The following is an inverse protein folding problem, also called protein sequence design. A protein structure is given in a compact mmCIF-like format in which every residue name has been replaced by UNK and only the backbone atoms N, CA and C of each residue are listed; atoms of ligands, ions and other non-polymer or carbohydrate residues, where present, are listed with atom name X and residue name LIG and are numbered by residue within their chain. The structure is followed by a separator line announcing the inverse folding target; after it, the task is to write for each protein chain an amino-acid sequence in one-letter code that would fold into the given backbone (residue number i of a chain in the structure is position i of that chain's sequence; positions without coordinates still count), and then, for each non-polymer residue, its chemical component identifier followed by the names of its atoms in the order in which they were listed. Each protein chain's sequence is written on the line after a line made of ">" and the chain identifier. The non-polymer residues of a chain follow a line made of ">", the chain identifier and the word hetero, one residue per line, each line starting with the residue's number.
data_IF_419578562912
#
_entry.id   IF_419578562912
#
_cell.length_a   1.000
_cell.length_b   1.000
_cell.length_c   1.000
_cell.angle_alpha   90.00
_cell.angle_beta   90.00
_cell.angle_gamma   90.00
#
_symmetry.space_group_name_H-M   'P 1'
#
loop_
_entity.id
_entity.type
_entity.pdbx_description
1 polymer ?
#
# COMPACT_ATOMS: atom_id res chain seq x y z
N UNK A 1 24.28 20.96 -11.88
CA UNK A 1 22.81 21.16 -10.85
C UNK A 1 22.29 22.30 -10.91
N UNK A 2 21.18 22.12 -10.62
CA UNK A 2 20.26 23.08 -10.63
C UNK A 2 19.14 23.84 -11.86
N UNK A 3 19.80 22.79 -12.87
CA UNK A 3 18.96 23.07 -14.31
C UNK A 3 18.05 21.86 -14.66
N UNK A 4 17.58 22.13 -15.75
CA UNK A 4 16.51 20.77 -16.12
C UNK A 4 17.63 20.00 -16.77
N UNK A 5 17.37 18.46 -16.58
CA UNK A 5 18.06 16.96 -17.16
C UNK A 5 18.07 17.26 -18.73
N UNK A 6 16.99 17.80 -19.07
CA UNK A 6 17.15 18.43 -21.13
C UNK A 6 18.29 18.15 -21.08
N UNK A 7 19.46 19.08 -20.49
CA UNK A 7 20.71 19.67 -21.16
C UNK A 7 21.75 18.68 -21.58
N UNK A 8 21.44 17.61 -20.55
CA UNK A 8 22.43 15.78 -21.18
C UNK A 8 21.73 15.12 -22.32
N UNK A 9 20.58 15.84 -22.90
CA UNK A 9 20.03 15.10 -24.46
C UNK A 9 20.67 16.02 -25.46
N UNK A 10 20.72 15.18 -26.84
CA UNK A 10 20.54 15.67 -28.01
C UNK A 10 19.35 17.02 -28.15
N UNK A 11 19.40 18.52 -28.87
CA UNK A 11 18.26 19.07 -28.91
C UNK A 11 16.76 18.12 -29.49
N UNK A 12 16.71 17.56 -30.40
CA UNK A 12 15.42 16.76 -30.51
C UNK A 12 15.41 15.80 -29.70
N UNK A 13 15.34 15.16 -28.76
CA UNK A 13 14.97 14.87 -27.66
C UNK A 13 14.74 15.69 -26.28
N UNK A 14 15.65 16.89 -25.96
CA UNK A 14 15.60 17.99 -25.27
C UNK A 14 14.19 18.90 -25.49
N UNK A 15 14.08 18.88 -26.52
CA UNK A 15 12.48 19.29 -27.04
C UNK A 15 11.37 18.62 -27.04
N UNK A 16 11.24 17.14 -26.56
CA UNK A 16 10.26 16.48 -26.41
C UNK A 16 10.37 15.93 -25.12
N UNK A 17 11.25 16.12 -24.18
CA UNK A 17 11.30 15.53 -22.80
C UNK A 17 10.26 16.28 -21.44
N UNK A 18 10.04 17.73 -21.69
CA UNK A 18 9.43 18.07 -20.98
C UNK A 18 7.63 17.64 -20.84
N UNK A 19 7.32 17.10 -22.58
CA UNK A 19 6.08 16.69 -22.63
C UNK A 19 5.93 15.13 -22.28
N UNK A 20 6.95 14.34 -22.04
CA UNK A 20 6.61 13.57 -21.50
C UNK A 20 6.85 12.84 -20.14
N UNK A 21 7.08 13.94 -19.13
CA UNK A 21 6.77 13.94 -17.58
C UNK A 21 5.83 14.59 -17.99
N UNK A 22 5.11 15.99 -18.64
CA UNK A 22 3.54 16.57 -18.30
C UNK A 22 2.44 15.51 -18.66
N UNK A 23 2.77 14.20 -19.63
CA UNK A 23 1.78 13.43 -20.00
C UNK A 23 1.62 12.26 -18.72
N UNK A 24 3.29 11.85 -18.45
CA UNK A 24 2.96 11.26 -17.15
C UNK A 24 1.86 11.56 -16.05
N UNK A 25 2.15 12.55 -15.48
CA UNK A 25 1.43 13.47 -14.10
C UNK A 25 0.21 13.68 -14.77
N UNK A 26 -0.50 13.74 -16.05
CA UNK A 26 -1.79 13.79 -16.46
C UNK A 26 -2.35 12.85 -16.66
N UNK A 27 -2.01 11.28 -17.18
CA UNK A 27 -2.26 10.58 -17.59
C UNK A 27 -2.24 9.00 -16.30
N UNK A 28 -0.73 9.12 -15.81
CA UNK A 28 -0.31 7.87 -14.68
C UNK A 28 0.37 7.06 -15.69
N UNK A 29 0.11 7.20 -17.00
CA UNK A 29 0.83 6.62 -18.47
C UNK A 29 2.28 6.58 -18.15
N UNK A 30 3.16 5.66 -17.65
CA UNK A 30 4.54 5.56 -17.76
C UNK A 30 5.31 5.41 -19.18
N UNK A 31 6.22 6.46 -19.82
CA UNK A 31 6.75 6.10 -20.72
C UNK A 31 8.66 6.02 -20.47
N UNK A 32 9.27 6.73 -19.30
CA UNK A 32 10.69 6.05 -19.28
C UNK A 32 10.63 5.86 -17.46
N UNK A 33 9.84 6.39 -16.87
CA UNK A 33 9.40 5.90 -15.33
C UNK A 33 8.77 4.47 -15.33
N UNK A 34 10.17 3.46 -14.27
CA UNK A 34 9.84 2.29 -14.39
C UNK A 34 10.23 1.63 -14.95
N UNK A 35 11.09 1.89 -16.16
CA UNK A 35 11.74 0.91 -17.19
C UNK A 35 13.25 1.51 -17.23
N UNK A 36 14.36 0.54 -18.11
CA UNK A 36 15.88 1.01 -18.06
C UNK A 36 15.97 0.82 -19.67
N UNK A 37 15.89 1.71 -20.57
CA UNK A 37 15.83 2.12 -21.44
C UNK A 37 17.31 2.86 -22.56
N UNK A 38 17.50 2.57 -23.24
CA UNK A 38 18.69 2.73 -24.07
C UNK A 38 18.15 4.24 -24.96
N UNK A 39 18.96 5.27 -24.67
CA UNK A 39 18.91 6.62 -24.88
C UNK A 39 19.78 7.38 -25.50
N UNK A 40 19.74 8.45 -25.73
CA UNK A 40 21.18 9.30 -26.19
C UNK A 40 21.33 10.57 -25.72
N UNK A 41 22.58 10.13 -25.01
CA UNK A 41 23.28 11.36 -24.23
C UNK A 41 23.97 12.23 -24.90
N UNK A 42 24.40 13.54 -24.40
CA UNK A 42 24.97 14.62 -25.01
C UNK A 42 26.22 14.95 -24.20
N UNK A 43 27.74 14.59 -24.37
CA UNK A 43 28.61 15.91 -23.49
C UNK A 43 28.37 16.93 -23.93
N UNK A 44 29.09 17.68 -22.73
CA UNK A 44 29.27 19.49 -22.66
C UNK A 44 29.88 19.80 -23.92
N UNK A 45 31.04 18.88 -24.91
CA UNK A 45 31.61 18.91 -26.09
C UNK A 45 30.06 19.06 -27.21
N UNK A 46 29.35 18.73 -27.09
CA UNK A 46 28.27 18.77 -28.36
C UNK A 46 28.14 16.89 -28.91
N UNK A 47 29.33 16.16 -28.47
CA UNK A 47 29.48 14.85 -29.04
C UNK A 47 28.19 13.84 -28.16
N UNK A 48 27.49 13.28 -29.26
CA UNK A 48 26.22 12.24 -28.72
C UNK A 48 27.05 10.96 -28.65
N UNK A 49 26.38 10.65 -27.45
CA UNK A 49 26.71 9.16 -27.04
C UNK A 49 25.41 7.77 -26.47
N UNK A 50 25.73 6.74 -27.03
CA UNK A 50 24.98 5.79 -26.50
C UNK A 50 24.58 5.98 -24.66
N UNK A 51 23.50 5.87 -24.49
CA UNK A 51 23.52 5.77 -22.74
C UNK A 51 22.42 4.72 -22.54
N UNK A 52 22.63 4.28 -21.10
CA UNK A 52 20.99 3.48 -20.54
C UNK A 52 20.74 4.51 -19.53
N UNK A 53 19.29 5.02 -19.40
CA UNK A 53 18.69 5.30 -18.61
C UNK A 53 18.06 4.20 -17.87
N UNK A 54 17.50 4.63 -16.46
CA UNK A 54 16.54 4.19 -15.45
C UNK A 54 16.12 5.04 -14.58
N UNK A 55 14.94 5.44 -14.68
CA UNK A 55 14.29 6.45 -13.87
C UNK A 55 13.03 5.76 -12.96
N UNK A 56 12.84 6.23 -11.72
CA UNK A 56 11.90 6.08 -10.83
C UNK A 56 11.35 7.14 -10.27
N UNK A 57 9.86 7.08 -9.94
CA UNK A 57 9.12 8.30 -9.64
C UNK A 57 8.83 7.68 -7.83
N UNK A 58 9.71 9.05 -7.23
CA UNK A 58 9.43 9.06 -6.00
C UNK A 58 8.88 10.30 -5.21
N UNK A 59 7.90 9.97 -4.27
CA UNK A 59 7.02 10.22 -3.82
C UNK A 59 7.69 11.22 -2.51
N UNK A 60 8.16 12.43 -2.72
CA UNK A 60 8.71 12.93 -1.45
C UNK A 60 7.35 14.04 -0.59
N UNK A 61 7.98 14.90 0.46
CA UNK A 61 7.15 15.40 1.52
C UNK A 61 6.52 16.75 0.38
N UNK A 62 7.84 17.28 -0.47
CA UNK A 62 7.29 18.38 -1.44
C UNK A 62 6.68 17.53 -2.74
N UNK A 63 6.61 17.07 -3.20
CA UNK A 63 5.86 16.02 -4.48
C UNK A 63 6.59 15.22 -5.38
N UNK A 64 6.51 14.91 -5.98
CA UNK A 64 6.78 13.86 -6.66
C UNK A 64 8.48 14.38 -7.34
N UNK A 65 9.42 13.16 -6.72
CA UNK A 65 10.73 13.52 -7.27
C UNK A 65 11.25 12.47 -8.09
N UNK A 66 11.70 12.75 -9.40
CA UNK A 66 12.31 11.46 -10.45
C UNK A 66 14.01 11.35 -9.95
N UNK A 67 14.37 9.83 -9.35
CA UNK A 67 15.26 9.68 -9.01
C UNK A 67 15.68 8.47 -10.41
N UNK A 68 16.91 8.93 -10.92
CA UNK A 68 17.21 7.50 -11.96
C UNK A 68 18.86 8.01 -12.31
N UNK A 69 19.10 7.24 -12.99
CA UNK A 69 20.95 6.92 -13.24
C UNK A 69 20.51 6.76 -14.70
N UNK A 70 21.85 7.52 -15.02
CA UNK A 70 22.29 7.47 -16.88
C UNK A 70 23.51 7.07 -17.34
N UNK A 71 23.85 5.42 -17.90
CA UNK A 71 25.10 5.72 -17.81
C UNK A 71 25.88 5.33 -19.73
N UNK A 72 26.64 5.74 -19.68
CA UNK A 72 27.19 5.82 -20.74
C UNK A 72 27.54 4.45 -21.25
N UNK A 73 26.94 3.66 -22.37
CA UNK A 73 27.48 2.70 -23.15
C UNK A 73 29.01 2.52 -24.06
N UNK A 74 29.97 3.89 -23.86
CA UNK A 74 31.16 3.91 -24.58
C UNK A 74 32.37 3.46 -23.71
N UNK A 75 32.32 2.24 -22.42
CA UNK A 75 33.41 2.19 -22.16
C UNK A 75 33.14 0.60 -21.56
N UNK A 76 34.12 -0.26 -22.15
CA UNK A 76 33.84 -1.73 -21.76
C UNK A 76 33.85 -2.38 -20.14
N UNK A 77 33.36 -3.21 -20.36
CA UNK A 77 33.21 -4.28 -18.79
C UNK A 77 33.91 -3.86 -17.82
N UNK A 78 33.50 -2.79 -16.93
CA UNK A 78 33.98 -2.56 -15.75
C UNK A 78 32.22 -2.35 -15.32
N UNK A 79 31.77 -3.74 -14.35
CA UNK A 79 30.77 -3.58 -13.53
C UNK A 79 31.01 -2.69 -12.04
N UNK A 80 31.44 -1.37 -12.48
CA UNK A 80 31.51 -0.51 -11.51
C UNK A 80 31.42 0.58 -11.66
N UNK A 81 29.51 0.85 -11.53
CA UNK A 81 28.40 1.72 -11.50
C UNK A 81 29.99 2.78 -10.94
N UNK A 82 30.09 3.96 -11.62
CA UNK A 82 31.16 4.77 -10.67
C UNK A 82 30.85 5.39 -9.79
N UNK A 83 31.70 5.11 -8.43
CA UNK A 83 31.47 4.91 -6.83
C UNK A 83 30.84 5.89 -6.35
N UNK A 84 30.59 7.66 -7.13
CA UNK A 84 29.99 8.24 -7.02
C UNK A 84 28.33 8.32 -7.15
N UNK A 85 28.09 7.70 -8.50
CA UNK A 85 26.55 7.09 -8.56
C UNK A 85 26.25 6.24 -7.33
N UNK A 86 27.21 5.29 -7.17
CA UNK A 86 26.48 3.95 -6.37
C UNK A 86 26.68 4.47 -4.91
N UNK A 87 27.63 5.73 -4.10
CA UNK A 87 27.74 6.36 -2.91
C UNK A 87 26.05 7.33 -3.09
N UNK A 88 25.21 7.63 -4.10
CA UNK A 88 24.15 8.43 -4.28
C UNK A 88 23.33 7.60 -4.27
N UNK A 89 23.19 6.75 -4.86
CA UNK A 89 21.71 5.16 -4.62
C UNK A 89 21.69 4.95 -3.40
N UNK A 90 23.21 4.53 -2.75
CA UNK A 90 23.17 4.04 -1.48
C UNK A 90 22.64 5.07 -0.15
N UNK A 91 22.61 6.40 -0.73
CA UNK A 91 22.38 7.44 0.60
C UNK A 91 20.99 8.08 0.08
N UNK A 92 20.39 7.83 -1.01
CA UNK A 92 19.01 8.53 -1.17
C UNK A 92 18.13 7.35 -1.40
N UNK A 93 18.37 6.44 -1.78
CA UNK A 93 17.47 4.85 -1.93
C UNK A 93 16.27 4.56 -0.44
N UNK A 94 15.26 5.22 -0.78
CA UNK A 94 14.48 4.89 0.50
C UNK A 94 14.23 3.46 0.21
N UNK A 95 13.80 2.56 -0.87
CA UNK A 95 13.68 1.26 -1.28
C UNK A 95 14.56 0.34 -1.78
N UNK A 96 15.04 -1.00 -1.09
CA UNK A 96 15.55 -1.91 -0.94
C UNK A 96 15.89 -2.12 -2.53
N UNK A 97 16.70 -2.20 -2.79
CA UNK A 97 17.71 -2.45 -4.13
C UNK A 97 18.75 -3.51 -4.06
N UNK A 98 18.53 -4.67 -4.74
CA UNK A 98 19.10 -5.70 -4.51
C UNK A 98 19.58 -6.06 -5.98
N UNK A 99 21.12 -6.05 -6.42
CA UNK A 99 21.83 -6.56 -7.66
C UNK A 99 22.49 -7.89 -7.69
N UNK A 100 22.34 -8.89 -8.80
CA UNK A 100 22.37 -10.40 -8.80
C UNK A 100 22.96 -10.83 -10.19
N UNK A 101 23.66 -11.60 -10.00
CA UNK A 101 24.25 -12.14 -11.49
C UNK A 101 23.31 -13.38 -12.21
N UNK A 102 23.65 -13.59 -13.23
CA UNK A 102 22.56 -14.79 -14.18
C UNK A 102 22.45 -15.87 -13.00
N UNK A 103 23.55 -16.30 -12.31
CA UNK A 103 23.21 -17.43 -11.32
C UNK A 103 22.53 -17.39 -10.06
N UNK A 104 21.59 -15.88 -9.71
CA UNK A 104 21.70 -15.21 -8.63
C UNK A 104 22.55 -15.53 -7.63
N UNK A 105 23.50 -15.12 -7.75
CA UNK A 105 24.10 -14.73 -6.67
C UNK A 105 24.53 -12.95 -6.50
N UNK A 106 24.19 -12.89 -5.23
CA UNK A 106 24.20 -11.64 -5.00
C UNK A 106 25.53 -10.57 -4.74
N UNK A 107 25.23 -9.56 -5.89
CA UNK A 107 26.85 -8.73 -5.93
C UNK A 107 26.37 -7.51 -5.46
N UNK A 108 25.37 -6.66 -5.07
CA UNK A 108 25.38 -5.76 -3.84
C UNK A 108 23.92 -5.85 -3.66
N UNK A 109 23.88 -4.87 -2.29
CA UNK A 109 23.05 -4.76 -1.81
C UNK A 109 22.45 -3.74 -1.05
N UNK A 110 21.69 -2.47 -1.14
CA UNK A 110 21.58 -1.50 -0.92
C UNK A 110 21.25 -1.23 0.90
N UNK A 111 21.69 0.27 1.90
CA UNK A 111 20.88 0.06 3.08
C UNK A 111 19.97 0.06 3.51
N UNK A 112 18.90 0.43 2.59
CA UNK A 112 17.73 0.14 2.23
C UNK A 112 17.24 -1.36 2.43
N UNK A 113 17.65 -2.05 1.63
CA UNK A 113 18.37 -3.18 1.53
C UNK A 113 18.21 -4.31 2.92
N UNK A 114 19.50 -3.80 3.56
CA UNK A 114 20.13 -4.20 4.83
C UNK A 114 19.18 -4.16 5.89
N UNK A 115 18.77 -3.04 5.71
CA UNK A 115 17.70 -2.45 7.17
C UNK A 115 16.12 -3.47 6.43
N UNK A 116 15.85 -3.48 5.64
CA UNK A 116 14.73 -4.61 5.37
C UNK A 116 14.94 -6.04 5.88
N UNK A 117 15.73 -6.32 4.86
CA UNK A 117 16.24 -7.98 5.62
C UNK A 117 16.87 -8.27 6.99
N UNK A 118 16.69 -7.23 7.92
CA UNK A 118 17.32 -7.41 9.01
C UNK A 118 19.31 -8.29 8.66
N UNK A 119 19.63 -7.65 8.41
CA UNK A 119 21.13 -8.03 7.94
C UNK A 119 22.09 -6.85 8.96
N UNK A 120 23.12 -7.49 9.38
CA UNK A 120 24.06 -6.52 10.09
C UNK A 120 25.07 -5.83 9.11
N UNK A 121 25.26 -6.30 7.54
CA UNK A 121 25.85 -5.47 6.56
C UNK A 121 25.62 -6.38 5.21
N UNK A 122 26.21 -5.78 4.03
CA UNK A 122 26.19 -6.22 3.02
C UNK A 122 26.50 -7.55 2.75
N UNK A 123 28.22 -7.28 3.86
CA UNK A 123 29.13 -8.68 3.48
C UNK A 123 28.46 -10.46 3.65
N UNK A 124 27.26 -9.82 4.69
CA UNK A 124 26.66 -11.44 5.02
C UNK A 124 25.53 -12.08 3.76
N UNK A 125 25.46 -11.29 2.89
CA UNK A 125 24.46 -11.46 1.72
C UNK A 125 25.20 -11.44 0.17
N UNK A 126 25.80 -10.65 0.18
CA UNK A 126 26.84 -10.23 -1.15
C UNK A 126 28.38 -11.80 -1.30
N UNK A 127 27.83 -12.37 -2.50
CA UNK A 127 28.87 -13.35 -2.80
C UNK A 127 27.29 -14.69 -2.81
N UNK A 128 26.23 -14.37 -1.74
CA UNK A 128 25.58 -15.61 -1.43
C UNK A 128 24.23 -15.95 -2.78
N UNK A 129 23.67 -16.35 -2.82
CA UNK A 129 22.70 -17.07 -3.74
C UNK A 129 21.43 -16.38 -2.71
N UNK A 130 20.53 -15.27 -4.12
CA UNK A 130 19.56 -14.74 -3.58
C UNK A 130 18.10 -15.67 -2.70
N UNK A 131 18.28 -16.83 -2.74
CA UNK A 131 17.02 -17.73 -2.37
C UNK A 131 17.15 -17.65 -0.66
N UNK A 132 18.26 -17.52 0.23
CA UNK A 132 18.21 -16.96 1.36
C UNK A 132 17.64 -16.05 1.69
N UNK A 133 17.15 -14.97 1.05
CA UNK A 133 15.83 -13.86 1.66
C UNK A 133 14.38 -14.65 1.52
N UNK A 134 14.12 -15.77 0.66
CA UNK A 134 13.35 -16.10 0.67
C UNK A 134 12.38 -16.95 1.68
N UNK A 135 11.59 -18.01 1.42
CA UNK A 135 10.92 -18.71 2.34
C UNK A 135 11.71 -20.11 1.36
N UNK A 136 11.68 -20.99 2.47
CA UNK A 136 12.24 -22.30 2.17
C UNK A 136 11.34 -22.84 0.62
N UNK A 137 10.08 -22.65 0.74
CA UNK A 137 9.26 -23.42 -0.26
C UNK A 137 9.96 -22.67 -1.80
N UNK A 138 9.56 -21.80 -1.58
CA UNK A 138 10.25 -20.31 -2.85
C UNK A 138 11.94 -21.20 -3.04
N UNK A 139 12.49 -20.98 -2.12
CA UNK A 139 13.93 -20.84 -2.04
C UNK A 139 14.34 -22.57 -3.08
N UNK A 140 14.00 -23.25 -2.62
CA UNK A 140 13.95 -24.59 -3.61
C UNK A 140 13.56 -24.83 -4.81
N UNK A 141 12.56 -23.89 -5.32
CA UNK A 141 12.32 -23.64 -6.87
C UNK A 141 13.33 -22.52 -7.34
N UNK A 142 13.35 -21.82 -6.60
CA UNK A 142 14.22 -20.40 -7.47
C UNK A 142 15.06 -20.47 -8.37
N UNK A 143 16.11 -21.48 -8.27
CA UNK A 143 17.37 -21.82 -9.28
C UNK A 143 16.37 -22.30 -10.63
N UNK A 144 15.60 -22.97 -10.38
CA UNK A 144 14.31 -23.80 -11.07
C UNK A 144 14.11 -22.50 -12.56
N UNK A 145 13.91 -21.51 -11.47
CA UNK A 145 13.04 -20.33 -12.50
C UNK A 145 14.45 -19.56 -13.17
N UNK A 146 15.25 -19.13 -12.66
CA UNK A 146 16.72 -18.34 -13.03
C UNK A 146 17.77 -19.64 -14.78
N UNK A 147 17.52 -20.97 -14.25
CA UNK A 147 17.96 -22.11 -15.57
C UNK A 147 16.59 -22.13 -16.51
N UNK A 148 15.37 -21.92 -16.17
CA UNK A 148 14.46 -21.87 -17.66
C UNK A 148 14.15 -20.94 -18.44
N UNK A 149 15.10 -19.55 -17.55
CA UNK A 149 15.06 -18.44 -18.01
C UNK A 149 15.98 -18.28 -19.32
N UNK A 150 17.40 -18.88 -18.52
CA UNK A 150 18.45 -19.07 -19.12
C UNK A 150 18.45 -19.85 -20.68
N UNK A 151 17.47 -20.82 -20.50
CA UNK A 151 17.43 -22.06 -21.94
C UNK A 151 16.57 -21.53 -22.58
N UNK A 152 15.44 -20.73 -21.91
CA UNK A 152 14.09 -20.31 -23.55
C UNK A 152 13.86 -18.52 -23.60
N UNK A 153 14.88 -17.92 -22.27
CA UNK A 153 14.36 -16.30 -22.62
C UNK A 153 13.14 -15.62 -22.26
N UNK A 154 12.33 -17.10 -21.74
CA UNK A 154 10.95 -16.31 -21.69
C UNK A 154 10.82 -15.97 -20.25
N UNK A 155 10.55 -14.29 -20.27
CA UNK A 155 10.39 -13.81 -18.80
C UNK A 155 9.07 -14.23 -18.15
N UNK A 156 9.84 -14.96 -16.69
CA UNK A 156 8.30 -15.28 -15.97
C UNK A 156 7.68 -13.48 -14.99
N UNK A 157 9.05 -13.19 -14.45
CA UNK A 157 8.81 -12.08 -13.31
C UNK A 157 9.72 -10.91 -14.23
N UNK A 158 10.29 -10.63 -14.99
CA UNK A 158 11.34 -9.82 -15.87
C UNK A 158 10.25 -8.74 -16.29
N UNK A 159 10.35 -7.58 -16.54
CA UNK A 159 9.13 -6.52 -16.40
C UNK A 159 7.72 -6.56 -15.97
N UNK A 160 7.51 -7.49 -14.75
CA UNK A 160 6.42 -7.36 -14.05
C UNK A 160 6.76 -7.13 -12.81
N UNK A 161 5.14 -6.23 -12.15
CA UNK A 161 5.15 -6.49 -10.75
C UNK A 161 4.81 -7.82 -10.03
N UNK A 162 4.97 -8.29 -9.24
CA UNK A 162 4.91 -9.18 -8.53
C UNK A 162 4.60 -9.29 -7.03
N UNK A 163 3.45 -9.45 -6.71
CA UNK A 163 3.59 -9.79 -4.57
C UNK A 163 3.98 -10.95 -4.48
N UNK A 164 5.46 -11.44 -3.59
CA UNK A 164 5.99 -12.51 -2.94
C UNK A 164 6.10 -12.59 -1.26
N UNK A 165 6.24 -13.56 -0.93
CA UNK A 165 6.70 -13.46 0.16
C UNK A 165 8.30 -13.82 0.76
N UNK A 166 8.89 -12.79 1.07
CA UNK A 166 10.04 -12.83 1.56
C UNK A 166 10.45 -12.89 3.17
N UNK A 167 11.36 -13.25 3.40
CA UNK A 167 11.93 -13.99 4.38
C UNK A 167 13.26 -13.26 5.07
N UNK A 168 13.49 -12.27 6.37
CA UNK A 168 13.92 -11.84 6.67
C UNK A 168 15.28 -12.43 7.63
N UNK A 169 16.38 -11.92 7.84
CA UNK A 169 17.66 -12.77 8.63
C UNK A 169 17.27 -13.58 10.14
N UNK A 170 16.12 -13.17 10.62
CA UNK A 170 15.56 -13.83 11.91
C UNK A 170 14.46 -15.28 11.78
N UNK A 171 14.39 -15.36 10.41
CA UNK A 171 13.10 -15.85 9.62
C UNK A 171 11.91 -15.25 9.77
N UNK A 172 11.37 -14.29 10.37
CA UNK A 172 9.98 -13.74 9.72
C UNK A 172 9.94 -13.29 8.36
N UNK A 173 8.56 -13.84 8.30
CA UNK A 173 8.40 -13.51 6.62
C UNK A 173 7.08 -12.46 6.20
N UNK A 174 7.54 -11.85 5.37
CA UNK A 174 6.65 -10.45 5.00
C UNK A 174 6.61 -10.60 3.39
N UNK A 175 5.37 -9.85 3.30
CA UNK A 175 5.14 -9.61 2.09
C UNK A 175 5.93 -8.63 1.08
N UNK A 176 6.20 -8.81 0.22
CA UNK A 176 6.87 -7.89 -0.57
C UNK A 176 6.39 -8.07 -2.23
N UNK A 177 6.30 -6.21 -2.53
CA UNK A 177 6.19 -5.98 -4.00
C UNK A 177 7.17 -6.19 -4.69
N UNK A 178 7.81 -7.42 -5.62
CA UNK A 178 8.97 -7.50 -6.07
C UNK A 178 8.98 -6.96 -7.62
N UNK A 179 10.10 -6.28 -8.14
CA UNK A 179 10.07 -5.60 -9.32
C UNK A 179 11.58 -6.40 -9.97
N UNK A 180 11.52 -6.97 -11.00
CA UNK A 180 13.48 -7.78 -11.33
C UNK A 180 13.21 -6.81 -12.80
N UNK A 181 14.20 -6.07 -12.88
CA UNK A 181 14.92 -5.76 -14.66
C UNK A 181 16.39 -6.78 -14.68
N UNK A 182 16.47 -6.99 -16.11
CA UNK A 182 17.23 -7.04 -16.50
C UNK A 182 18.16 -5.95 -17.41
N UNK A 183 19.46 -6.08 -16.94
CA UNK A 183 20.60 -5.68 -17.39
C UNK A 183 22.10 -6.17 -17.70
N UNK A 184 21.98 -5.67 -19.52
CA UNK A 184 23.10 -6.62 -20.00
C UNK A 184 24.39 -6.27 -20.08
N UNK A 185 25.94 -6.64 -19.57
CA UNK A 185 27.27 -5.40 -19.99
C UNK A 185 27.49 -6.78 -20.51
N UNK A 186 28.53 -6.49 -22.32
CA UNK A 186 28.42 -7.31 -23.06
C UNK A 186 27.79 -8.24 -23.32
N UNK A 187 28.30 -9.86 -22.62
CA UNK A 187 28.23 -11.04 -22.71
C UNK A 187 27.23 -11.56 -21.17
N UNK A 188 27.41 -10.58 -20.40
CA UNK A 188 26.88 -10.97 -18.88
C UNK A 188 25.51 -10.27 -19.08
N UNK A 189 24.85 -11.03 -17.99
CA UNK A 189 23.45 -10.80 -17.80
C UNK A 189 23.80 -10.44 -16.13
N UNK A 190 22.69 -9.75 -15.57
CA UNK A 190 22.38 -8.90 -14.29
C UNK A 190 21.06 -8.96 -14.40
N UNK A 191 20.59 -9.08 -12.99
CA UNK A 191 19.07 -8.83 -12.44
C UNK A 191 19.69 -7.44 -11.60
N UNK A 192 18.41 -6.87 -11.55
CA UNK A 192 18.23 -5.67 -10.64
C UNK A 192 16.94 -6.13 -9.88
N UNK A 193 16.49 -5.92 -8.64
CA UNK A 193 15.50 -6.50 -7.81
C UNK A 193 15.51 -5.03 -6.70
N UNK A 194 13.89 -4.68 -7.46
CA UNK A 194 13.06 -3.39 -6.24
C UNK A 194 12.34 -4.13 -5.34
N UNK A 195 12.49 -4.07 -4.29
CA UNK A 195 11.91 -4.52 -3.42
C UNK A 195 11.45 -3.36 -2.42
N UNK A 196 10.12 -3.59 -2.07
CA UNK A 196 8.75 -2.79 -1.09
C UNK A 196 8.47 -3.51 -0.05
N UNK A 197 8.51 -3.26 1.12
CA UNK A 197 7.55 -4.01 1.49
C UNK A 197 6.10 -3.08 2.13
N UNK A 198 5.02 -4.52 1.32
CA UNK A 198 3.86 -3.97 1.47
C UNK A 198 2.83 -4.93 2.71
N UNK A 199 3.77 -5.55 3.75
CA UNK A 199 2.82 -6.02 4.98
C UNK A 199 1.90 -4.63 5.56
N UNK A 200 2.12 -3.40 5.67
CA UNK A 200 1.17 -2.97 6.13
C UNK A 200 -0.07 -2.26 5.29
N UNK A 201 -0.13 -2.72 3.84
CA UNK A 201 -1.08 -2.03 2.98
C UNK A 201 -1.81 -3.07 3.18
N UNK A 202 -1.57 -4.40 3.35
CA UNK A 202 -2.46 -5.58 3.38
C UNK A 202 -2.61 -6.10 4.38
N UNK A 203 -2.09 -5.49 5.61
CA UNK A 203 -2.84 -5.50 7.30
C UNK A 203 -4.24 -5.06 7.04
N UNK A 204 -4.13 -3.71 6.53
CA UNK A 204 -5.40 -2.58 6.44
C UNK A 204 -5.97 -3.25 5.97
N UNK A 205 -6.03 -3.81 4.62
CA UNK A 205 -7.00 -3.95 3.59
C UNK A 205 -7.89 -5.37 3.89
N UNK A 206 -6.50 -6.33 4.34
CA UNK A 206 -7.12 -7.10 5.00
C UNK A 206 -8.53 -7.19 6.06
N UNK A 207 -7.55 -6.55 7.02
CA UNK A 207 -8.07 -6.29 8.28
C UNK A 207 -9.50 -5.00 8.09
N UNK A 208 -9.63 -4.36 7.04
CA UNK A 208 -11.12 -3.66 6.83
C UNK A 208 -11.99 -4.63 6.06
N UNK A 209 -11.38 -5.94 5.03
CA UNK A 209 -12.05 -6.89 4.35
C UNK A 209 -12.58 -8.11 5.41
N UNK A 210 -12.04 -7.85 6.56
CA UNK A 210 -12.10 -9.15 7.66
C UNK A 210 -13.34 -8.36 8.23
N UNK A 211 -12.88 -7.38 8.81
CA UNK A 211 -14.10 -6.53 9.30
C UNK A 211 -15.29 -6.64 8.75
N UNK A 212 -15.43 -6.11 7.59
CA UNK A 212 -16.78 -5.90 6.46
C UNK A 212 -17.25 -7.74 6.67
N UNK A 213 -16.14 -8.75 6.11
CA UNK A 213 -16.54 -9.93 6.41
C UNK A 213 -17.31 -10.85 7.70
N UNK A 214 -16.70 -10.26 8.85
CA UNK A 214 -17.59 -10.27 10.09
C UNK A 214 -18.63 -9.91 10.39
N UNK A 215 -18.67 -8.53 10.12
CA UNK A 215 -19.78 -7.63 10.48
C UNK A 215 -21.25 -8.00 9.27
N UNK A 216 -20.92 -8.96 8.19
CA UNK A 216 -22.00 -9.48 7.34
C UNK A 216 -22.59 -11.07 7.70
N UNK A 217 -21.82 -11.82 8.57
CA UNK A 217 -21.59 -12.83 8.80
C UNK A 217 -22.66 -13.06 9.93
N UNK A 218 -22.36 -11.83 10.33
CA UNK A 218 -22.99 -12.27 12.38
C UNK A 218 -24.28 -11.40 11.90
N UNK A 219 -25.08 -12.50 12.78
CA UNK A 219 -26.70 -12.78 12.68
C UNK A 219 -27.08 -11.15 13.32
N UNK A 220 -26.62 -10.36 14.01
CA UNK A 220 -27.08 -10.06 15.27
C UNK A 220 -26.84 -8.64 14.01
N UNK A 221 -28.13 -7.37 14.04
CA UNK A 221 -27.89 -5.99 14.06
C UNK A 221 -26.75 -5.14 14.30
N UNK A 222 -25.81 -5.06 13.49
CA UNK A 222 -24.75 -4.06 13.78
C UNK A 222 -24.37 -2.93 13.29
N UNK A 223 -23.99 -1.67 13.57
CA UNK A 223 -23.72 -0.26 13.04
C UNK A 223 -22.69 0.32 13.42
N UNK A 224 -21.39 0.63 12.36
CA UNK A 224 -20.71 1.33 13.18
C UNK A 224 -20.89 2.86 12.68
N UNK A 225 -20.56 3.88 13.37
CA UNK A 225 -20.59 5.17 13.57
C UNK A 225 -19.34 6.23 13.62
N UNK A 226 -18.99 6.95 13.03
CA UNK A 226 -17.84 8.18 12.92
C UNK A 226 -18.05 8.75 14.64
N UNK A 227 -16.61 9.61 14.78
CA UNK A 227 -17.11 10.43 15.79
C UNK A 227 -18.42 11.81 15.75
N UNK A 228 -18.70 11.86 14.61
CA UNK A 228 -20.04 12.86 14.66
C UNK A 228 -21.11 12.13 14.29
N UNK A 229 -21.39 10.98 14.32
CA UNK A 229 -22.46 9.98 14.38
C UNK A 229 -22.82 9.64 12.61
N UNK A 230 -21.82 9.55 11.97
CA UNK A 230 -22.20 9.21 10.22
C UNK A 230 -22.19 7.45 10.56
N UNK A 231 -22.82 7.16 9.82
CA UNK A 231 -22.80 5.90 9.40
C UNK A 231 -21.59 5.19 8.71
N UNK A 232 -20.81 4.38 8.94
CA UNK A 232 -19.66 4.01 8.03
C UNK A 232 -19.85 2.23 7.87
N UNK A 233 -20.69 1.67 8.68
CA UNK A 233 -20.86 0.37 8.34
C UNK A 233 -22.64 0.21 8.71
N UNK A 234 -22.68 -0.90 7.79
CA UNK A 234 -24.53 -1.15 8.33
C UNK A 234 -24.74 -2.59 7.63
N UNK A 235 -24.41 -4.08 8.88
CA UNK A 235 -24.80 -4.72 8.27
C UNK A 235 -26.04 -5.75 7.43
N UNK A 236 -26.30 -6.67 7.18
CA UNK A 236 -27.31 -7.59 6.76
C UNK A 236 -28.35 -7.75 7.34
N UNK A 237 -27.74 -8.00 8.61
CA UNK A 237 -28.58 -7.84 9.65
C UNK A 237 -29.59 -6.49 9.88
N UNK A 238 -28.76 -5.54 9.87
CA UNK A 238 -29.08 -4.14 10.66
C UNK A 238 -30.19 -3.58 9.54
N UNK A 239 -29.77 -3.85 8.05
CA UNK A 239 -30.75 -3.69 7.17
C UNK A 239 -32.21 -4.52 6.86
N UNK A 240 -32.43 -6.25 7.57
CA UNK A 240 -33.34 -6.39 7.77
C UNK A 240 -34.10 -5.69 9.69
N UNK A 241 -33.38 -5.26 9.91
CA UNK A 241 -34.07 -4.97 11.39
C UNK A 241 -34.50 -3.57 11.23
N UNK A 242 -33.35 -2.67 10.11
CA UNK A 242 -34.45 -1.21 9.93
C UNK A 242 -35.19 -1.05 9.04
N UNK A 243 -35.10 -1.87 7.78
CA UNK A 243 -35.55 -1.92 6.23
C UNK A 243 -34.94 -0.74 5.68
N UNK A 244 -33.50 -0.79 5.88
CA UNK A 244 -32.77 0.63 4.73
C UNK A 244 -32.10 -0.24 4.42
N UNK A 245 -31.56 0.43 2.90
CA UNK A 245 -30.60 -0.88 2.42
C UNK A 245 -29.01 0.22 2.78
N UNK A 246 -27.93 -0.41 3.08
CA UNK A 246 -27.01 0.00 3.28
C UNK A 246 -26.45 0.87 2.32
N UNK A 247 -26.90 1.19 1.12
CA UNK A 247 -26.22 1.84 0.51
C UNK A 247 -26.68 3.57 0.68
N UNK A 248 -27.99 3.24 1.09
CA UNK A 248 -28.64 4.37 1.73
C UNK A 248 -28.65 4.89 3.18
N UNK A 249 -28.19 4.08 4.49
CA UNK A 249 -27.57 3.89 5.53
C UNK A 249 -26.45 4.80 5.59
N UNK A 250 -25.48 4.63 5.00
CA UNK A 250 -23.83 4.65 4.38
C UNK A 250 -23.89 6.07 4.45
N UNK A 251 -23.12 7.12 5.09
CA UNK A 251 -22.65 8.60 5.07
C UNK A 251 -24.08 8.93 5.46
N UNK A 252 -25.15 8.76 6.42
CA UNK A 252 -26.11 9.36 6.79
C UNK A 252 -25.91 9.17 8.49
N UNK A 253 -26.17 10.47 8.82
CA UNK A 253 -26.31 10.32 10.56
C UNK A 253 -27.12 9.35 11.17
N UNK A 254 -26.48 8.98 12.05
CA UNK A 254 -27.48 7.61 12.50
C UNK A 254 -28.26 7.77 13.39
N UNK A 255 -29.08 8.92 13.94
CA UNK A 255 -30.20 9.53 13.80
C UNK A 255 -31.28 9.25 13.38
N UNK A 256 -31.43 8.57 11.68
CA UNK A 256 -32.22 8.07 10.73
C UNK A 256 -32.75 6.81 11.56
N UNK A 257 -32.22 6.05 12.50
CA UNK A 257 -32.23 4.66 13.38
C UNK A 257 -33.11 5.14 14.31
N UNK A 258 -33.61 6.67 14.86
CA UNK A 258 -34.34 6.59 16.61
C UNK A 258 -35.20 7.47 15.79
N UNK A 259 -36.57 7.68 17.41
CA UNK A 259 -37.17 8.71 17.11
C UNK A 259 -36.97 9.80 16.85
N UNK A 260 -37.62 11.20 17.00
CA UNK A 260 -37.22 12.40 16.64
C UNK A 260 -36.92 13.28 17.99
N UNK A 261 -37.56 12.72 19.21
CA UNK A 261 -37.47 13.28 20.36
C UNK A 261 -36.01 13.11 20.76
N UNK A 262 -35.07 11.67 20.46
CA UNK A 262 -34.08 10.90 20.98
C UNK A 262 -32.79 11.98 19.57
N UNK A 263 -33.53 11.54 18.34
CA UNK A 263 -32.74 12.34 17.73
C UNK A 263 -31.86 13.37 17.39
N UNK A 264 -33.24 14.31 18.27
CA UNK A 264 -32.41 16.22 18.29
C UNK A 264 -31.24 16.17 19.29
N UNK A 265 -31.00 14.99 20.21
CA UNK A 265 -30.33 15.20 21.34
C UNK A 265 -28.97 14.48 20.91
N UNK A 266 -29.18 13.60 20.38
CA UNK A 266 -28.36 12.22 19.97
C UNK A 266 -26.62 13.17 19.88
N UNK A 267 -26.32 14.25 18.71
CA UNK A 267 -24.87 14.63 18.67
C UNK A 267 -24.50 15.05 20.11
N UNK A 268 -25.24 15.84 21.13
CA UNK A 268 -25.05 16.10 21.81
C UNK A 268 -24.31 15.29 23.11
N UNK A 269 -25.18 13.77 22.79
CA UNK A 269 -24.48 12.80 23.67
C UNK A 269 -23.11 12.30 23.19
N UNK A 270 -22.76 12.40 21.66
CA UNK A 270 -21.36 11.93 21.23
C UNK A 270 -20.41 13.02 21.62
N UNK A 271 -20.90 14.31 21.13
CA UNK A 271 -20.31 15.35 21.57
C UNK A 271 -19.68 15.89 23.49
N UNK A 272 -20.39 15.22 24.19
CA UNK A 272 -20.64 14.87 25.52
C UNK A 272 -19.63 13.80 26.28
N UNK A 273 -19.60 12.71 25.65
CA UNK A 273 -18.92 11.75 25.65
C UNK A 273 -17.03 11.81 24.77
N UNK A 274 -17.18 12.60 23.81
CA UNK A 274 -15.73 12.92 23.81
C UNK A 274 -15.00 13.49 24.14
N UNK A 275 -15.82 14.67 24.92
CA UNK A 275 -15.18 15.94 26.00
C UNK A 275 -14.77 15.42 27.19
N UNK A 276 -15.76 14.89 27.55
CA UNK A 276 -15.61 14.27 28.97
C UNK A 276 -15.92 12.87 29.89
N UNK A 277 -15.84 11.94 28.40
CA UNK A 277 -15.81 10.77 28.84
C UNK A 277 -16.96 10.13 29.29
N UNK A 278 -18.24 10.95 29.63
CA UNK A 278 -19.21 10.41 30.34
C UNK A 278 -20.20 9.49 29.32
N UNK A 279 -19.87 8.47 29.99
CA UNK A 279 -20.83 6.88 29.05
C UNK A 279 -22.51 6.83 29.61
N UNK A 280 -22.94 6.99 28.58
CA UNK A 280 -24.92 6.82 28.86
C UNK A 280 -24.77 5.34 27.89
N UNK A 281 -24.69 5.35 26.83
CA UNK A 281 -24.59 3.99 26.17
C UNK A 281 -23.00 2.93 26.27
N UNK A 282 -22.38 3.99 25.94
CA UNK A 282 -21.11 3.07 25.55
C UNK A 282 -20.37 2.16 27.10
N UNK A 283 -20.07 0.98 26.48
CA UNK A 283 -19.81 0.02 27.94
C UNK A 283 -20.98 -0.64 28.57
N UNK A 284 -21.77 0.00 28.23
CA UNK A 284 -23.47 -0.55 28.85
C UNK A 284 -24.57 -0.74 27.76
N UNK A 285 -25.36 -2.08 28.61
CA UNK A 285 -26.48 -2.84 27.85
C UNK A 285 -27.62 -1.79 27.92
N UNK A 286 -28.20 -1.17 27.05
CA UNK A 286 -29.74 -0.41 27.46
C UNK A 286 -30.73 -0.76 26.46
N UNK A 287 -32.23 -0.31 26.81
CA UNK A 287 -33.38 -0.83 26.11
C UNK A 287 -33.40 0.58 25.60
N UNK A 288 -33.56 1.04 24.28
CA UNK A 288 -33.99 2.67 23.57
C UNK A 288 -34.85 2.17 22.82
N UNK A 289 -35.69 3.40 22.13
CA UNK A 289 -36.69 3.12 21.12
C UNK A 289 -35.88 3.42 19.76
N UNK A 290 -36.35 2.69 19.50
CA UNK A 290 -35.62 2.30 17.58
C UNK A 290 -36.84 3.05 16.84
N UNK A 291 -36.74 3.56 15.54
CA UNK A 291 -37.46 3.36 14.36
C UNK A 291 -36.99 3.37 13.14
N UNK A 292 -37.61 2.21 12.41
CA UNK A 292 -37.31 1.57 10.80
C UNK A 292 -37.90 2.81 9.91
N UNK A 293 -37.39 2.36 8.92
CA UNK A 293 -37.26 3.55 7.88
C UNK A 293 -39.00 3.87 7.57
N UNK A 294 -40.08 2.84 8.02
CA UNK A 294 -41.42 3.08 7.85
C UNK A 294 -41.76 4.35 8.73
N UNK A 295 -41.05 4.90 10.08
CA UNK A 295 -41.34 5.28 10.90
C UNK A 295 -42.01 4.68 12.30
N UNK A 296 -41.96 3.72 12.16
CA UNK A 296 -42.22 2.62 13.09
C UNK A 296 -41.57 2.47 14.26
N UNK A 297 -41.63 2.53 15.36
CA UNK A 297 -40.93 2.82 16.77
C UNK A 297 -40.99 1.14 17.33
N UNK A 298 -39.57 0.59 17.95
CA UNK A 298 -39.51 -0.66 17.97
C UNK A 298 -38.46 -0.57 19.65
N UNK A 299 -38.97 -1.50 20.63
CA UNK A 299 -37.80 -1.31 21.44
C UNK A 299 -36.83 -2.31 21.22
N UNK A 300 -35.87 -2.16 21.29
CA UNK A 300 -34.23 -2.38 21.08
C UNK A 300 -33.40 -2.39 22.34
N UNK A 301 -32.86 -3.41 22.41
CA UNK A 301 -31.67 -3.53 23.48
C UNK A 301 -30.20 -3.23 22.92
N UNK A 302 -29.69 -2.19 23.52
CA UNK A 302 -28.31 -1.59 22.42
C UNK A 302 -27.38 -1.68 23.61
N UNK A 303 -26.07 -2.27 22.72
CA UNK A 303 -24.73 -1.85 23.19
C UNK A 303 -24.00 -1.61 22.44
N UNK A 304 -22.92 -0.55 23.20
CA UNK A 304 -22.19 0.26 22.33
C UNK A 304 -20.53 0.07 22.45
N UNK A 305 -19.80 -0.57 21.73
CA UNK A 305 -17.91 -0.25 22.35
C UNK A 305 -17.26 0.67 21.22
N UNK A 306 -16.32 1.42 21.93
CA UNK A 306 -15.70 2.38 21.58
C UNK A 306 -14.52 1.50 20.90
N UNK A 307 -13.63 2.02 19.77
CA UNK A 307 -12.90 1.26 18.89
C UNK A 307 -12.05 2.39 18.19
N UNK A 308 -10.99 2.37 17.15
CA UNK A 308 -10.53 3.64 16.81
C UNK A 308 -10.33 2.60 15.41
N UNK A 309 -10.76 3.31 13.98
CA UNK A 309 -10.41 3.71 12.88
C UNK A 309 -8.35 3.46 12.59
N UNK A 310 -8.70 3.30 11.01
CA UNK A 310 -7.75 3.00 10.43
C UNK A 310 -6.79 4.33 10.88
N UNK A 311 -6.61 5.18 10.97
CA UNK A 311 -5.99 6.83 11.66
C UNK A 311 -5.97 7.23 12.91
N UNK A 312 -6.36 6.40 13.38
CA UNK A 312 -6.39 6.28 15.01
C UNK A 312 -7.81 6.88 15.29
N UNK A 313 -8.62 7.79 14.72
CA UNK A 313 -10.10 8.26 15.17
C UNK A 313 -10.83 7.35 15.76
N UNK A 314 -11.59 8.16 16.82
CA UNK A 314 -12.80 7.20 17.84
C UNK A 314 -13.84 6.87 16.40
N UNK A 315 -13.99 5.24 16.54
CA UNK A 315 -14.60 4.75 15.99
C UNK A 315 -15.78 3.92 17.55
N UNK A 316 -17.48 3.75 16.98
CA UNK A 316 -18.46 2.97 17.69
C UNK A 316 -18.75 2.52 17.20
N UNK A 317 -19.00 1.22 17.93
CA UNK A 317 -19.52 -0.08 17.37
C UNK A 317 -20.59 -0.40 17.99
N UNK A 318 -22.02 -0.19 17.16
CA UNK A 318 -23.00 -1.00 18.15
C UNK A 318 -24.10 -2.14 17.47
N UNK A 319 -24.51 -2.81 18.94
CA UNK A 319 -25.37 -4.09 18.36
C UNK A 319 -26.80 -3.68 19.02
N UNK A 320 -27.65 -4.42 17.97
CA UNK A 320 -29.08 -4.33 18.50
C UNK A 320 -29.78 -5.38 18.34
N UNK A 321 -30.61 -5.52 19.19
CA UNK A 321 -31.52 -6.63 19.22
C UNK A 321 -32.71 -5.86 19.11
N UNK A 322 -33.78 -6.39 18.79
CA UNK A 322 -35.36 -6.25 18.56
C UNK A 322 -35.49 -6.81 20.11
N UNK A 323 -36.71 -6.15 20.72
CA UNK A 323 -36.94 -6.50 22.04
C UNK A 323 -38.30 -6.57 22.33
N UNK A 324 -38.80 -6.41 20.93
CA UNK A 324 -40.90 -6.88 20.47
C UNK A 324 -40.95 -8.10 21.08
N UNK A 325 -41.98 -7.99 21.90
CA UNK A 325 -42.51 -9.18 22.68
C UNK A 325 -42.20 -9.60 24.00
N UNK A 326 -41.04 -8.68 24.16
CA UNK A 326 -40.34 -9.16 25.39
C UNK A 326 -40.22 -7.91 26.69
N UNK A 327 -40.35 -6.45 26.18
CA UNK A 327 -40.33 -5.42 26.50
C UNK A 327 -41.62 -4.89 25.76
N UNK A 328 -42.47 -3.89 26.32
CA UNK A 328 -43.30 -2.98 25.76
C UNK A 328 -42.64 -1.78 25.82
N UNK A 329 -43.16 -1.31 24.19
CA UNK A 329 -42.78 0.07 23.45
C UNK A 329 -42.61 1.01 24.65
N UNK A 330 -43.67 1.35 25.43
CA UNK A 330 -44.00 2.35 26.35
C UNK A 330 -43.26 2.36 27.53
N UNK A 331 -42.56 1.49 27.99
CA UNK A 331 -41.50 1.04 29.16
C UNK A 331 -40.21 1.20 28.79
N UNK A 332 -39.81 1.73 27.58
CA UNK A 332 -38.86 2.25 27.31
C UNK A 332 -38.34 3.98 27.50
N UNK A 333 -37.33 4.17 28.44
CA UNK A 333 -36.47 5.43 28.53
C UNK A 333 -36.20 6.20 27.46
#
# INVERSE_FOLDING_TARGET
>A
VGKNVKMLMPPHIAEKHDGYLLRYKQTGVRHVVGSVRSVQGQHKSGRVYAAQIGVEDVELSNGHTYAGFLESMEGGANVAMSSEVNAVMQELAVHCIIMMDEMGTVLEINKAGIALFGLDGAAQVVGQNIKMLMPVETARQHDGYLSRYRETGIKSVIDSTRRVTAQRKDGSRFDVELRITEYKSGAEKFFIGFVRDCSDEYAEVIARTLTNSLFDVTPEAMVAIDKVGTIVNFNAAAEALFDFERSIAIGRNVKILMPDKHALRHDQYLAQYQRHKIRRVVDNVRNVLAERKNGTTFPAEISVRETTDINGEPLFVGYLRDMTGRVDAKDVM
#
